data_IF_879479111919
#
_entry.id   IF_879479111919
#
_cell.length_a   1.000
_cell.length_b   1.000
_cell.length_c   1.000
_cell.angle_alpha   90.00
_cell.angle_beta   90.00
_cell.angle_gamma   90.00
#
_symmetry.space_group_name_H-M   'P 1'
#
loop_
_entity.id
_entity.type
_entity.pdbx_description
1 polymer ?
#
# COMPACT_ATOMS: atom_id res chain seq x y z
N UNK A 1 -1.76 -3.24 6.15
CA UNK A 1 -1.03 -2.09 4.84
C UNK A 1 0.36 -1.58 5.37
N UNK A 2 0.86 -1.53 4.53
CA UNK A 2 2.25 -0.83 5.06
C UNK A 2 1.89 0.62 4.22
N UNK A 3 2.42 1.82 4.78
CA UNK A 3 2.53 3.12 4.73
C UNK A 3 4.05 3.72 4.03
N UNK A 4 3.86 3.38 2.81
CA UNK A 4 5.68 3.77 2.30
C UNK A 4 6.40 2.83 1.80
N UNK A 5 7.68 3.15 1.67
CA UNK A 5 8.95 2.73 1.04
C UNK A 5 9.32 1.57 2.68
N UNK A 6 9.48 2.38 3.64
CA UNK A 6 9.67 2.06 5.05
C UNK A 6 9.22 0.90 5.27
N UNK A 7 8.59 1.01 5.84
CA UNK A 7 7.52 -0.23 6.48
C UNK A 7 6.95 -1.58 5.42
N UNK A 8 6.89 -0.78 3.92
CA UNK A 8 6.91 -2.13 2.90
C UNK A 8 8.41 -2.98 3.12
N UNK A 9 9.47 -2.36 3.32
CA UNK A 9 10.94 -3.47 2.68
C UNK A 9 10.82 -3.92 4.25
N UNK A 10 10.79 -3.19 5.41
CA UNK A 10 10.81 -3.79 6.17
C UNK A 10 9.81 -5.12 6.60
N UNK A 11 8.83 -5.65 6.09
CA UNK A 11 7.70 -6.70 5.91
C UNK A 11 8.34 -7.27 4.96
N UNK A 12 8.43 -6.99 3.31
CA UNK A 12 8.95 -7.51 2.24
C UNK A 12 10.10 -6.95 1.94
N UNK A 13 11.42 -7.54 2.41
CA UNK A 13 12.23 -7.20 1.61
C UNK A 13 12.48 -7.48 0.38
N UNK A 14 13.17 -6.59 -0.66
CA UNK A 14 13.35 -6.18 -2.22
C UNK A 14 12.55 -6.18 -2.98
N UNK A 15 11.20 -6.08 -2.01
CA UNK A 15 10.47 -5.06 -3.17
C UNK A 15 10.79 -3.65 -3.97
N UNK A 16 10.03 -3.71 -4.91
CA UNK A 16 10.09 -2.29 -5.93
C UNK A 16 9.81 -0.99 -4.84
N UNK A 17 10.29 -0.03 -5.10
CA UNK A 17 10.28 1.39 -4.76
C UNK A 17 8.59 1.68 -4.85
N UNK A 18 7.91 2.11 -3.83
CA UNK A 18 6.64 2.14 -3.30
C UNK A 18 5.60 2.52 -4.74
N UNK A 19 6.29 3.36 -5.51
CA UNK A 19 5.19 3.65 -6.76
C UNK A 19 4.97 3.09 -7.21
N UNK A 20 5.88 1.41 -7.44
CA UNK A 20 5.42 0.08 -8.49
C UNK A 20 4.95 -0.99 -7.32
N UNK A 21 5.31 -0.56 -6.27
CA UNK A 21 4.53 -1.85 -5.39
C UNK A 21 3.21 -1.31 -4.39
N UNK A 22 2.96 -0.16 -4.71
CA UNK A 22 1.50 0.18 -4.59
C UNK A 22 0.24 -0.13 -4.92
N UNK A 23 -0.50 -0.39 -4.35
CA UNK A 23 -1.93 -1.43 -4.63
C UNK A 23 -2.11 -2.82 -5.09
N UNK A 24 -0.57 -3.21 -4.91
CA UNK A 24 -0.71 -5.02 -4.97
C UNK A 24 -0.40 -5.49 -3.46
N UNK A 25 -1.32 -6.63 -3.41
CA UNK A 25 -1.18 -7.22 -2.45
C UNK A 25 -0.04 -8.11 -2.29
N UNK A 26 0.53 -8.57 -1.15
CA UNK A 26 1.59 -9.45 -1.03
C UNK A 26 1.49 -10.16 0.09
N UNK A 27 1.97 -11.00 -0.07
CA UNK A 27 2.14 -11.82 1.28
C UNK A 27 3.24 -11.81 2.41
N UNK A 28 3.08 -11.79 3.17
CA UNK A 28 3.91 -11.66 4.67
C UNK A 28 3.28 -12.81 5.93
N UNK A 29 4.09 -13.87 5.64
CA UNK A 29 4.01 -15.15 6.38
C UNK A 29 1.81 -15.51 5.45
N UNK A 30 1.46 -15.73 6.75
CA UNK A 30 0.06 -15.99 6.67
C UNK A 30 -0.98 -14.63 6.54
N UNK A 31 -0.22 -13.78 6.29
CA UNK A 31 -0.76 -12.12 6.33
C UNK A 31 -0.84 -11.57 4.92
N UNK A 32 -2.18 -11.22 4.58
CA UNK A 32 -2.01 -9.86 3.65
C UNK A 32 -1.96 -8.67 3.03
N UNK A 33 -0.42 -8.28 2.98
CA UNK A 33 -0.15 -6.91 2.92
C UNK A 33 -0.43 -6.20 1.44
N UNK A 34 -1.03 -4.90 1.54
CA UNK A 34 -1.10 -4.35 0.77
C UNK A 34 -0.68 -2.70 0.83
N UNK A 35 0.67 -2.46 0.60
CA UNK A 35 1.44 -1.42 0.34
C UNK A 35 0.56 -0.10 -0.49
N UNK A 36 1.01 1.11 0.24
CA UNK A 36 0.62 2.28 -0.29
C UNK A 36 1.30 3.39 -0.24
N UNK A 37 0.89 4.79 -0.41
CA UNK A 37 1.55 5.61 -0.21
C UNK A 37 1.40 6.29 1.35
N UNK A 38 3.22 6.98 2.01
CA UNK A 38 2.98 7.41 3.15
C UNK A 38 1.85 8.90 3.28
N UNK A 39 1.40 9.43 4.27
CA UNK A 39 0.59 10.49 4.09
C UNK A 39 1.58 11.82 3.78
N UNK A 40 2.82 11.36 4.59
CA UNK A 40 3.81 12.76 4.55
C UNK A 40 4.14 13.02 3.42
N UNK A 41 4.11 11.78 2.25
CA UNK A 41 4.19 11.78 0.75
C UNK A 41 3.50 12.45 -0.47
N UNK A 42 1.75 12.12 0.53
CA UNK A 42 0.42 12.74 -0.09
C UNK A 42 0.24 14.24 0.52
N UNK A 43 0.84 14.57 1.44
CA UNK A 43 0.68 16.23 1.89
C UNK A 43 1.52 16.79 0.71
N UNK A 44 2.85 16.17 0.50
CA UNK A 44 3.67 17.12 -0.57
C UNK A 44 3.07 17.00 -2.09
N UNK A 45 2.13 15.68 -2.37
CA UNK A 45 1.75 15.56 -3.56
C UNK A 45 0.67 14.86 -3.85
N UNK A 46 -0.30 15.99 -3.47
CA UNK A 46 -1.45 15.53 -4.12
C UNK A 46 -2.09 14.95 -4.94
N UNK A 47 -1.89 14.88 -5.97
CA UNK A 47 -1.78 14.30 -7.22
C UNK A 47 -1.89 12.84 -6.81
N UNK A 48 -1.39 12.08 -6.26
CA UNK A 48 -1.01 10.96 -5.56
C UNK A 48 -2.20 10.48 -4.78
N UNK A 49 -3.12 11.09 -4.31
CA UNK A 49 -4.09 10.99 -3.20
C UNK A 49 -5.31 9.94 -4.00
N UNK A 50 -5.97 10.35 -5.05
CA UNK A 50 -6.71 9.18 -5.92
C UNK A 50 -6.45 8.05 -5.82
N UNK A 51 -5.21 7.94 -6.24
CA UNK A 51 -3.99 6.51 -6.76
C UNK A 51 -4.40 5.99 -5.03
N UNK A 52 -3.85 6.74 -3.76
CA UNK A 52 -4.42 6.38 -2.36
C UNK A 52 -5.44 5.48 -2.22
N UNK A 53 -6.28 6.26 -2.65
CA UNK A 53 -7.66 6.01 -2.53
C UNK A 53 -8.05 4.92 -2.87
N UNK A 54 -8.02 4.71 -3.89
CA UNK A 54 -7.69 3.34 -5.11
C UNK A 54 -7.28 1.96 -4.01
N UNK A 55 -6.21 1.68 -3.50
CA UNK A 55 -5.21 1.29 -2.75
C UNK A 55 -6.43 0.98 -1.51
N UNK A 56 -7.14 2.15 -0.66
CA UNK A 56 -7.80 1.80 0.42
C UNK A 56 -9.03 1.38 0.14
N UNK A 57 -9.94 1.04 -1.61
CA UNK A 57 -10.88 0.61 -1.93
C UNK A 57 -11.09 -0.98 -1.83
N UNK A 58 -9.56 -1.14 -2.63
CA UNK A 58 -9.41 -2.74 -2.05
C UNK A 58 -9.36 -3.11 -0.61
N UNK A 59 -9.22 -2.44 0.44
CA UNK A 59 -8.91 -2.70 1.36
C UNK A 59 -10.40 -3.62 2.11
N UNK A 60 -11.39 -2.59 1.87
CA UNK A 60 -12.69 -2.87 2.12
C UNK A 60 -13.11 -4.00 0.93
N UNK A 61 -12.92 -4.33 -0.11
CA UNK A 61 -13.60 -5.82 -0.81
C UNK A 61 -12.99 -6.86 -0.25
N UNK A 62 -11.67 -7.06 0.42
CA UNK A 62 -11.02 -7.84 0.89
C UNK A 62 -11.72 -7.86 2.01
N UNK A 63 -12.01 -7.26 2.81
CA UNK A 63 -12.33 -7.26 4.56
C UNK A 63 -14.01 -7.72 4.62
N UNK A 64 -14.63 -7.45 3.58
CA UNK A 64 -15.99 -7.11 3.44
C UNK A 64 -16.48 -7.80 2.16
N UNK A 65 -15.74 -9.20 2.21
CA UNK A 65 -16.20 -9.89 0.27
C UNK A 65 -17.95 -10.64 0.80
N UNK A 66 -18.61 -9.95 -0.07
CA UNK A 66 -20.20 -10.01 -0.33
C UNK A 66 -20.30 -11.75 0.05
#
# INVERSE_FOLDING_TARGET
>A
ITLGNVPTQALLPGSPGITKSRGNLKKYRDWDILPTFHPSYLLRNPNAMHEAWQDFQKILEYVFPH
#
